data_IF_450854110370
#
_entry.id   IF_450854110370
#
_cell.length_a   1.000
_cell.length_b   1.000
_cell.length_c   1.000
_cell.angle_alpha   90.00
_cell.angle_beta   90.00
_cell.angle_gamma   90.00
#
_symmetry.space_group_name_H-M   'P 1'
#
loop_
_entity.id
_entity.type
_entity.pdbx_description
1 polymer ?
#
# COMPACT_ATOMS: atom_id res chain seq x y z
N UNK A 1 7.61 10.82 -10.76
CA UNK A 1 6.39 10.70 -10.01
C UNK A 1 5.42 11.53 -10.54
N UNK A 2 4.03 10.65 -10.95
CA UNK A 2 2.89 11.09 -11.62
C UNK A 2 1.49 10.68 -10.84
N UNK A 3 0.64 10.69 -10.63
CA UNK A 3 -0.77 10.31 -11.10
C UNK A 3 -1.78 9.96 -11.81
N UNK A 4 -2.33 8.77 -12.06
CA UNK A 4 -3.29 8.11 -12.55
C UNK A 4 -4.05 7.68 -12.30
N UNK A 5 -5.44 8.48 -11.73
CA UNK A 5 -6.73 8.34 -11.36
C UNK A 5 -6.22 8.13 -9.68
N UNK A 6 -6.63 6.85 -9.28
CA UNK A 6 -6.30 6.85 -7.61
C UNK A 6 -4.64 6.16 -7.98
N UNK A 7 -3.81 5.93 -8.26
CA UNK A 7 -2.73 5.45 -8.59
C UNK A 7 -1.21 6.33 -8.70
N UNK A 8 -0.46 6.00 -8.16
CA UNK A 8 0.64 6.88 -8.13
C UNK A 8 1.64 6.10 -8.75
N UNK A 9 2.49 6.45 -9.64
CA UNK A 9 3.75 5.57 -10.57
C UNK A 9 5.01 6.78 -10.00
N UNK A 10 5.85 6.10 -10.54
CA UNK A 10 6.95 6.55 -10.44
C UNK A 10 7.85 5.51 -12.05
N UNK A 11 8.43 6.48 -12.74
CA UNK A 11 8.71 6.24 -13.93
C UNK A 11 10.39 7.08 -14.34
N UNK A 12 11.39 6.34 -14.28
CA UNK A 12 12.81 6.51 -15.27
C UNK A 12 12.30 7.41 -16.23
N UNK A 13 13.14 8.51 -16.59
CA UNK A 13 13.12 9.06 -17.80
C UNK A 13 14.43 9.10 -18.36
N UNK A 14 15.49 8.28 -18.09
CA UNK A 14 16.78 7.99 -18.59
C UNK A 14 17.70 8.82 -17.33
N UNK A 15 17.55 8.80 -15.99
CA UNK A 15 18.46 9.19 -14.61
C UNK A 15 19.35 8.27 -15.04
N UNK A 16 20.60 8.84 -14.99
CA UNK A 16 21.93 8.44 -15.02
C UNK A 16 22.20 7.25 -13.81
N UNK A 17 21.88 7.27 -12.69
CA UNK A 17 21.98 5.75 -11.78
C UNK A 17 20.62 4.79 -11.94
N UNK A 18 19.69 5.20 -12.49
CA UNK A 18 18.27 4.22 -12.57
C UNK A 18 17.87 4.75 -11.39
N UNK A 19 16.34 4.14 -11.44
CA UNK A 19 15.38 4.30 -10.23
C UNK A 19 15.09 2.92 -9.62
N UNK A 20 15.28 2.19 -8.59
CA UNK A 20 14.94 1.13 -7.63
C UNK A 20 13.64 1.30 -7.24
N UNK A 21 12.86 0.07 -7.23
CA UNK A 21 11.49 0.43 -5.69
C UNK A 21 11.99 -1.03 -4.93
N UNK A 22 11.82 -0.80 -3.93
CA UNK A 22 11.75 -1.91 -3.21
C UNK A 22 13.63 -3.08 -3.76
N UNK A 23 14.29 -2.56 -3.50
CA UNK A 23 15.36 -2.50 -4.06
C UNK A 23 15.71 -3.10 -5.76
N UNK A 24 14.64 -3.49 -6.62
CA UNK A 24 14.70 -3.73 -7.87
C UNK A 24 14.67 -2.48 -8.49
N UNK A 25 15.61 -2.84 -10.22
CA UNK A 25 15.56 -1.26 -10.47
C UNK A 25 14.37 -1.38 -11.54
N UNK A 26 13.68 -0.34 -12.03
CA UNK A 26 12.65 -0.22 -12.82
C UNK A 26 12.42 0.77 -13.54
N UNK A 27 12.01 0.78 -14.99
CA UNK A 27 11.93 1.71 -15.71
C UNK A 27 10.24 2.52 -15.38
N UNK A 28 9.11 1.64 -15.47
CA UNK A 28 7.69 2.62 -14.59
C UNK A 28 7.28 1.26 -13.91
N UNK A 29 6.83 1.85 -12.00
CA UNK A 29 5.94 1.07 -11.89
C UNK A 29 5.26 2.03 -10.70
N UNK A 30 4.21 0.99 -10.58
CA UNK A 30 2.88 1.89 -9.63
C UNK A 30 3.33 1.65 -8.39
N UNK A 31 3.07 2.74 -7.76
CA UNK A 31 3.73 2.23 -6.10
C UNK A 31 1.89 2.21 -5.44
N UNK A 32 2.58 1.68 -3.62
CA UNK A 32 1.95 1.75 -3.16
C UNK A 32 2.00 1.98 -1.24
N UNK A 33 1.50 2.08 -1.19
CA UNK A 33 2.30 2.68 0.46
C UNK A 33 3.03 1.98 1.27
N UNK A 34 3.65 1.97 1.71
CA UNK A 34 5.16 1.36 2.30
C UNK A 34 6.19 0.92 1.24
N UNK A 35 5.74 1.39 0.04
CA UNK A 35 7.49 0.76 -0.65
C UNK A 35 8.40 2.24 -0.60
N UNK A 36 10.00 1.35 -0.73
CA UNK A 36 11.09 2.61 -0.83
C UNK A 36 11.04 2.45 -2.06
N UNK A 37 11.60 3.79 -2.74
CA UNK A 37 11.85 4.34 -3.76
C UNK A 37 13.21 4.74 -3.89
N UNK A 38 14.10 4.00 -4.19
CA UNK A 38 15.53 4.80 -4.11
C UNK A 38 16.36 5.51 -5.89
N UNK A 39 16.29 6.42 -5.38
CA UNK A 39 17.66 7.22 -6.71
C UNK A 39 18.69 8.15 -6.38
N UNK A 40 19.16 7.09 -7.31
CA UNK A 40 20.99 7.05 -6.75
C UNK A 40 21.46 7.36 -5.49
N UNK A 41 22.18 7.93 -4.27
CA UNK A 41 22.31 8.09 -3.19
C UNK A 41 21.25 8.17 -1.95
N UNK A 42 19.43 8.94 -2.61
CA UNK A 42 18.45 8.98 -2.15
C UNK A 42 17.54 7.93 -2.08
N UNK A 43 16.99 7.52 -0.67
CA UNK A 43 15.32 6.60 -0.81
C UNK A 43 14.62 7.41 0.20
N UNK A 44 13.43 7.03 0.15
CA UNK A 44 12.10 7.55 0.54
C UNK A 44 10.97 6.78 0.89
N UNK A 45 10.26 6.48 1.83
CA UNK A 45 8.73 5.68 1.83
C UNK A 45 7.55 5.99 1.39
N UNK A 46 7.20 5.37 0.30
CA UNK A 46 5.83 6.05 -0.24
C UNK A 46 4.89 6.17 1.01
N UNK A 47 4.65 7.04 1.57
CA UNK A 47 3.32 6.93 2.37
C UNK A 47 2.07 7.53 1.77
N UNK A 48 0.57 7.20 1.57
CA UNK A 48 -0.43 7.38 1.52
C UNK A 48 -0.95 8.28 2.33
N UNK A 49 -0.86 9.92 1.41
CA UNK A 49 -2.01 10.90 2.63
C UNK A 49 -3.27 10.26 3.06
N UNK A 50 -3.31 9.25 4.39
CA UNK A 50 -4.74 8.95 4.63
C UNK A 50 -5.85 9.54 4.57
N UNK A 51 -6.79 9.51 3.80
CA UNK A 51 -8.47 9.16 3.87
C UNK A 51 -8.53 9.82 5.25
N UNK A 52 -8.97 10.87 5.54
CA UNK A 52 -9.33 11.47 6.35
C UNK A 52 -10.55 10.77 6.29
N UNK A 53 -10.72 9.61 7.30
CA UNK A 53 -11.62 8.79 7.34
C UNK A 53 -12.77 8.88 7.95
N UNK A 54 -13.82 10.30 7.69
CA UNK A 54 -14.88 10.55 8.30
C UNK A 54 -15.30 9.41 9.09
N UNK A 55 -16.67 9.60 10.12
CA UNK A 55 -17.26 8.83 11.31
C UNK A 55 -17.81 7.43 10.04
N UNK A 56 -18.23 8.18 9.04
CA UNK A 56 -18.80 7.10 8.05
C UNK A 56 -18.24 5.91 7.66
N UNK A 57 -16.41 6.32 7.08
CA UNK A 57 -15.48 5.26 6.63
C UNK A 57 -15.22 4.31 7.92
N UNK A 58 -15.00 4.66 9.06
CA UNK A 58 -15.08 4.05 10.91
C UNK A 58 -16.18 3.09 10.25
N UNK A 59 -17.16 3.25 10.67
CA UNK A 59 -18.64 2.68 10.68
C UNK A 59 -18.99 1.76 9.33
N UNK A 60 -18.48 2.03 8.21
CA UNK A 60 -18.35 0.84 7.18
C UNK A 60 -17.44 -0.16 7.75
N UNK A 61 -15.98 -0.30 7.80
CA UNK A 61 -15.38 -1.13 7.92
C UNK A 61 -15.46 -1.70 9.25
N UNK A 62 -16.44 -1.59 10.10
CA UNK A 62 -16.94 -2.07 11.23
C UNK A 62 -18.21 -3.49 11.28
N UNK A 63 -18.69 -2.74 10.38
CA UNK A 63 -19.80 -4.02 9.66
C UNK A 63 -19.42 -4.85 9.27
N UNK A 64 -18.48 -4.94 8.27
CA UNK A 64 -17.55 -5.95 7.62
C UNK A 64 -16.82 -6.91 8.40
N UNK A 65 -16.47 -6.34 9.72
CA UNK A 65 -15.64 -7.20 10.66
C UNK A 65 -16.68 -7.69 11.91
N UNK A 66 -18.24 -7.64 11.63
CA UNK A 66 -19.07 -8.63 12.58
C UNK A 66 -19.23 -9.88 12.04
N UNK A 67 -19.25 -10.13 10.83
CA UNK A 67 -19.87 -11.60 10.58
C UNK A 67 -18.91 -12.47 10.70
N UNK A 68 -17.24 -12.33 10.89
CA UNK A 68 -16.39 -13.11 10.38
C UNK A 68 -15.79 -13.94 12.30
N UNK A 69 -16.45 -13.80 13.22
CA UNK A 69 -16.00 -14.40 14.26
C UNK A 69 -17.53 -15.17 14.99
N UNK A 70 -17.36 -16.61 14.31
CA UNK A 70 -18.11 -17.81 14.45
C UNK A 70 -16.75 -18.37 15.31
N UNK A 71 -17.11 -18.38 16.51
CA UNK A 71 -15.66 -18.77 17.45
C UNK A 71 -15.89 -20.53 17.64
N UNK A 72 -15.01 -21.17 16.57
CA UNK A 72 -14.61 -22.30 16.88
C UNK A 72 -14.30 -22.37 18.58
N UNK A 73 -15.54 -23.70 19.05
CA UNK A 73 -15.03 -24.73 20.47
C UNK A 73 -15.64 -25.64 19.73
N UNK A 74 -15.06 -26.72 19.75
CA UNK A 74 -14.38 -27.42 20.06
C UNK A 74 -15.05 -28.93 20.95
N UNK A 75 -15.12 -30.00 20.64
CA UNK A 75 -15.06 -31.31 20.97
C UNK A 75 -16.16 -31.66 22.58
N UNK A 76 -16.71 -32.56 22.30
CA UNK A 76 -17.21 -33.33 23.49
C UNK A 76 -17.64 -34.52 22.97
N UNK A 77 -16.64 -35.42 22.96
CA UNK A 77 -17.03 -37.14 23.08
C UNK A 77 -17.73 -37.25 23.91
N UNK A 78 -18.56 -38.78 22.90
CA UNK A 78 -18.59 -40.03 23.96
C UNK A 78 -17.76 -40.80 22.62
#
# INVERSE_FOLDING_TARGET
>A
FYADGEALYVEDLGSRNGVQVNGQQVRKQRLHGGDVVAMGRISFVVQPRGKQRGLMGLLAGLRSNSAAREPARQLALP
#
